data_IF_357319871151
#
_entry.id   IF_357319871151
#
_cell.length_a   1.000
_cell.length_b   1.000
_cell.length_c   1.000
_cell.angle_alpha   90.00
_cell.angle_beta   90.00
_cell.angle_gamma   90.00
#
_symmetry.space_group_name_H-M   'P 1'
#
loop_
_entity.id
_entity.type
_entity.pdbx_description
1 polymer ?
#
# COMPACT_ATOMS: atom_id res chain seq x y z
N UNK A 1 -57.52 24.81 22.71
CA UNK A 1 -56.28 25.28 21.91
C UNK A 1 -55.29 24.65 22.32
N UNK A 2 -53.87 24.18 22.17
CA UNK A 2 -52.44 24.61 22.19
C UNK A 2 -52.03 23.04 21.96
N UNK A 3 -51.52 22.99 20.28
CA UNK A 3 -50.73 21.90 20.41
C UNK A 3 -49.58 22.57 20.08
N UNK A 4 -48.96 21.96 21.11
CA UNK A 4 -47.37 22.39 20.84
C UNK A 4 -46.69 21.45 19.75
N UNK A 5 -46.38 22.22 18.80
CA UNK A 5 -45.16 22.08 17.86
C UNK A 5 -43.86 21.84 18.66
N UNK A 6 -43.22 20.58 18.53
CA UNK A 6 -41.96 20.55 18.87
C UNK A 6 -41.09 20.19 17.96
N UNK A 7 -40.49 21.02 16.65
CA UNK A 7 -39.87 20.71 15.80
C UNK A 7 -38.65 20.49 16.79
N UNK A 8 -37.56 19.50 16.11
CA UNK A 8 -36.36 19.65 16.71
C UNK A 8 -35.87 18.51 15.47
N UNK A 9 -35.16 19.49 14.75
CA UNK A 9 -33.81 18.87 13.81
C UNK A 9 -32.80 19.45 14.22
N UNK A 10 -32.43 17.94 14.62
CA UNK A 10 -30.85 17.79 14.85
C UNK A 10 -30.37 16.10 14.50
N UNK A 11 -30.47 16.01 13.49
CA UNK A 11 -29.94 14.91 12.84
C UNK A 11 -28.26 14.92 13.18
N UNK A 12 -27.88 13.79 14.44
CA UNK A 12 -26.48 13.90 14.77
C UNK A 12 -25.69 13.29 13.97
N UNK A 13 -25.06 13.40 13.06
CA UNK A 13 -24.78 12.83 12.05
C UNK A 13 -23.56 11.90 12.91
N UNK A 14 -23.62 11.10 13.07
CA UNK A 14 -22.26 9.99 14.14
C UNK A 14 -20.63 9.98 13.74
N UNK A 15 -20.44 11.17 15.13
CA UNK A 15 -18.70 11.55 14.54
C UNK A 15 -18.34 10.34 14.23
N UNK A 16 -17.17 10.45 13.22
CA UNK A 16 -16.90 9.48 12.23
C UNK A 16 -15.27 9.33 13.54
N UNK A 17 -15.43 8.01 13.82
CA UNK A 17 -14.19 7.47 14.80
C UNK A 17 -12.92 7.52 13.45
N UNK A 18 -11.82 8.42 13.90
CA UNK A 18 -10.74 8.02 13.01
C UNK A 18 -10.34 6.75 13.22
N UNK A 19 -9.91 5.86 12.18
CA UNK A 19 -9.42 5.14 11.99
C UNK A 19 -7.83 4.88 12.22
N UNK A 20 -7.07 5.80 12.63
CA UNK A 20 -5.35 5.91 13.00
C UNK A 20 -5.59 6.06 14.52
N UNK A 21 -5.03 5.03 14.61
CA UNK A 21 -4.46 5.30 16.34
C UNK A 21 -2.84 5.87 16.50
N UNK A 22 -2.97 6.94 16.98
CA UNK A 22 -1.37 7.22 17.36
C UNK A 22 -1.26 7.06 18.64
N UNK A 23 0.55 6.32 17.89
CA UNK A 23 1.41 5.06 19.40
C UNK A 23 1.90 6.53 19.81
N UNK A 24 1.96 7.39 20.65
CA UNK A 24 2.58 8.26 21.67
C UNK A 24 2.95 8.00 22.77
N UNK A 25 3.80 7.31 23.26
CA UNK A 25 4.11 6.21 24.37
C UNK A 25 4.00 5.41 24.66
N UNK A 26 4.02 4.43 23.75
CA UNK A 26 4.04 3.13 23.93
C UNK A 26 5.08 2.54 23.80
N UNK A 27 6.05 1.85 24.52
CA UNK A 27 7.27 1.26 24.69
C UNK A 27 7.05 0.17 23.71
N UNK A 28 7.75 0.16 22.34
CA UNK A 28 8.20 -1.07 21.57
C UNK A 28 8.34 -2.55 21.91
N UNK A 29 7.46 -2.87 23.09
CA UNK A 29 7.99 -3.81 23.92
C UNK A 29 7.77 -5.02 22.82
N UNK A 30 7.33 -5.43 21.44
CA UNK A 30 7.44 -6.25 20.41
C UNK A 30 7.77 -5.53 19.26
N UNK A 31 8.33 -5.53 18.42
CA UNK A 31 8.92 -4.35 17.03
C UNK A 31 8.37 -6.08 16.59
N UNK A 32 7.09 -6.48 16.38
CA UNK A 32 6.95 -7.21 14.99
C UNK A 32 7.76 -6.39 13.31
N UNK A 33 8.93 -7.05 13.57
CA UNK A 33 9.31 -7.43 12.08
C UNK A 33 8.23 -7.38 11.53
N UNK A 34 7.95 -7.16 10.34
CA UNK A 34 7.04 -8.00 9.15
C UNK A 34 7.87 -9.57 8.64
N UNK A 35 7.44 -10.76 9.83
CA UNK A 35 7.55 -11.38 9.58
C UNK A 35 6.18 -11.69 8.23
N UNK A 36 6.82 -12.56 7.08
CA UNK A 36 5.58 -12.30 5.87
C UNK A 36 4.87 -13.60 6.42
N UNK A 37 3.59 -13.45 6.80
CA UNK A 37 2.44 -14.33 7.14
C UNK A 37 2.50 -15.25 6.32
N UNK A 38 2.52 -16.44 6.71
CA UNK A 38 2.54 -18.03 5.98
C UNK A 38 1.60 -17.93 5.70
N UNK A 39 0.99 -17.11 4.56
CA UNK A 39 0.15 -17.40 3.26
C UNK A 39 0.53 -18.54 2.66
N UNK A 40 -0.08 -20.30 2.99
CA UNK A 40 -0.19 -21.21 2.39
C UNK A 40 1.06 -21.18 1.48
N UNK A 41 2.19 -21.32 1.46
CA UNK A 41 3.48 -20.99 0.64
C UNK A 41 3.11 -22.55 -0.25
N UNK A 42 2.40 -21.97 -1.05
CA UNK A 42 2.62 -23.19 -2.20
C UNK A 42 3.98 -22.57 -2.68
N UNK A 43 4.98 -23.69 -2.86
CA UNK A 43 6.62 -23.42 -2.91
C UNK A 43 6.43 -22.34 -4.18
N UNK A 44 6.72 -20.93 -3.43
CA UNK A 44 7.36 -20.22 -4.69
C UNK A 44 8.64 -20.87 -5.21
N UNK A 45 8.56 -21.64 -6.38
CA UNK A 45 9.43 -22.06 -7.17
C UNK A 45 9.84 -20.15 -7.65
N UNK A 46 11.33 -20.30 -6.67
CA UNK A 46 12.52 -19.18 -7.84
C UNK A 46 12.84 -19.45 -9.27
N UNK A 47 12.04 -19.03 -9.92
CA UNK A 47 12.87 -19.64 -11.56
C UNK A 47 14.06 -18.55 -11.97
N UNK A 48 14.89 -19.54 -12.06
CA UNK A 48 16.68 -18.57 -12.64
C UNK A 48 16.23 -18.22 -13.93
N UNK A 49 17.24 -17.18 -14.45
CA UNK A 49 16.99 -16.35 -15.66
C UNK A 49 17.43 -17.41 -16.56
N UNK A 50 18.53 -18.25 -16.30
CA UNK A 50 18.25 -19.65 -17.53
C UNK A 50 17.27 -20.33 -17.58
N UNK A 51 16.25 -20.43 -17.29
CA UNK A 51 14.94 -21.04 -16.97
C UNK A 51 14.08 -20.31 -17.64
N UNK A 52 14.08 -19.23 -17.76
CA UNK A 52 12.86 -18.13 -18.50
C UNK A 52 13.10 -17.98 -19.75
N UNK A 53 11.85 -18.24 -20.64
CA UNK A 53 11.82 -18.38 -21.93
C UNK A 53 12.08 -16.88 -22.54
N UNK A 54 13.01 -17.23 -23.32
CA UNK A 54 13.59 -15.50 -24.25
C UNK A 54 12.61 -14.31 -24.22
N UNK A 55 11.21 -14.35 -24.29
CA UNK A 55 10.08 -13.69 -24.48
C UNK A 55 9.85 -12.88 -23.30
N UNK A 56 9.97 -13.66 -22.20
CA UNK A 56 9.97 -13.08 -20.82
C UNK A 56 11.21 -12.67 -20.36
N UNK A 57 12.86 -12.67 -20.94
CA UNK A 57 14.19 -11.99 -20.34
C UNK A 57 13.89 -10.85 -20.66
N UNK A 58 14.48 -9.93 -19.74
CA UNK A 58 14.63 -8.46 -19.54
C UNK A 58 15.57 -8.97 -21.16
N UNK A 59 15.44 -7.36 -21.71
CA UNK A 59 16.02 -6.81 -23.23
C UNK A 59 17.61 -6.10 -22.39
N UNK A 60 18.38 -6.63 -23.09
CA UNK A 60 19.61 -5.51 -22.63
C UNK A 60 19.28 -4.17 -22.94
N UNK A 61 19.88 -3.33 -22.32
CA UNK A 61 20.00 -1.87 -22.37
C UNK A 61 20.86 -1.61 -23.13
N UNK A 62 20.29 -0.63 -24.30
CA UNK A 62 21.70 0.06 -25.26
C UNK A 62 22.11 1.38 -24.70
N UNK A 63 23.03 1.34 -25.39
CA UNK A 63 23.63 3.20 -24.83
C UNK A 63 23.14 4.57 -24.92
N UNK A 64 22.23 3.83 -25.77
CA UNK A 64 20.72 5.06 -25.98
C UNK A 64 20.07 5.43 -24.92
N UNK A 65 19.42 4.44 -24.48
CA UNK A 65 18.51 4.27 -23.47
C UNK A 65 19.33 4.48 -21.61
N UNK A 66 20.68 4.11 -21.81
CA UNK A 66 21.11 4.32 -21.13
C UNK A 66 21.34 5.98 -21.03
N UNK A 67 22.06 6.38 -21.96
CA UNK A 67 21.92 8.22 -21.85
C UNK A 67 20.86 8.80 -21.99
N UNK A 68 19.51 7.96 -22.45
CA UNK A 68 18.53 8.76 -22.09
C UNK A 68 17.83 9.21 -20.86
N UNK A 69 17.94 7.77 -19.86
CA UNK A 69 17.87 7.58 -18.45
C UNK A 69 18.56 8.61 -17.69
N UNK A 70 19.84 8.76 -18.14
CA UNK A 70 20.54 9.88 -17.15
C UNK A 70 20.42 11.20 -17.71
N UNK A 71 20.29 11.13 -18.81
CA UNK A 71 19.91 12.71 -19.07
C UNK A 71 18.13 13.01 -18.45
N UNK A 72 17.46 11.94 -17.85
CA UNK A 72 16.62 12.51 -16.79
C UNK A 72 15.52 12.82 -17.81
N UNK A 73 15.59 12.65 -19.11
CA UNK A 73 13.87 12.80 -20.03
C UNK A 73 13.91 14.03 -20.42
N UNK A 74 14.70 14.71 -20.80
CA UNK A 74 15.07 16.29 -21.32
C UNK A 74 15.25 16.20 -22.55
N UNK A 75 14.30 16.22 -23.10
CA UNK A 75 13.96 16.83 -24.32
C UNK A 75 12.79 17.67 -24.93
#
# INVERSE_FOLDING_TARGET
MNTKMIVRFYQTVKPHQPLIQFRHGVPVINKSESTPSPSTVGAVQTIEDYQLPTKFKRVMMDDAEINAINSGGAE
#
